data_IF_284967312337
#
_entry.id   IF_284967312337
#
_cell.length_a   1.000
_cell.length_b   1.000
_cell.length_c   1.000
_cell.angle_alpha   90.00
_cell.angle_beta   90.00
_cell.angle_gamma   90.00
#
_symmetry.space_group_name_H-M   'P 1'
#
loop_
_entity.id
_entity.type
_entity.pdbx_description
1 polymer ?
#
# COMPACT_ATOMS: atom_id res chain seq x y z
N UNK A 1 -2.70 -45.82 35.78
CA UNK A 1 -1.80 -45.08 35.07
C UNK A 1 -0.37 -45.84 35.02
N UNK A 2 0.22 -46.30 34.43
CA UNK A 2 1.55 -46.39 34.12
C UNK A 2 2.14 -45.47 34.00
N UNK A 3 3.75 -45.10 34.32
CA UNK A 3 4.24 -44.30 33.97
C UNK A 3 4.56 -43.99 32.90
N UNK A 4 4.75 -44.87 31.54
CA UNK A 4 4.89 -44.84 29.74
C UNK A 4 3.76 -43.96 29.83
N UNK A 5 2.29 -43.91 30.30
CA UNK A 5 1.65 -43.40 29.61
C UNK A 5 1.08 -41.85 30.20
N UNK A 6 2.08 -41.20 31.15
CA UNK A 6 2.36 -40.07 32.04
C UNK A 6 3.15 -39.88 31.13
N UNK A 7 4.30 -40.50 30.51
CA UNK A 7 5.16 -39.45 29.62
C UNK A 7 4.74 -39.18 28.17
N UNK A 8 4.16 -40.23 27.61
CA UNK A 8 3.25 -39.89 26.52
C UNK A 8 2.24 -38.43 26.39
N UNK A 9 1.74 -38.87 27.36
CA UNK A 9 0.62 -37.92 27.52
C UNK A 9 1.95 -36.25 27.45
N UNK A 10 2.47 -36.26 28.68
CA UNK A 10 3.47 -34.92 28.76
C UNK A 10 3.80 -34.71 27.20
N UNK A 11 4.79 -35.66 26.47
CA UNK A 11 5.13 -35.63 25.46
C UNK A 11 3.91 -34.82 24.57
N UNK A 12 3.08 -35.75 24.28
CA UNK A 12 1.88 -34.96 23.11
C UNK A 12 1.73 -33.21 23.70
N UNK A 13 1.66 -33.25 24.75
CA UNK A 13 0.97 -32.14 25.62
C UNK A 13 2.01 -30.47 25.54
N UNK A 14 2.98 -31.23 25.29
CA UNK A 14 4.60 -30.41 25.28
C UNK A 14 4.98 -30.23 23.66
N UNK A 15 4.62 -31.22 23.08
CA UNK A 15 4.75 -30.89 21.54
C UNK A 15 3.54 -30.03 20.98
N UNK A 16 2.15 -30.45 21.18
CA UNK A 16 1.03 -29.43 21.01
C UNK A 16 1.35 -27.92 21.29
N UNK A 17 1.64 -27.74 22.50
CA UNK A 17 2.16 -26.20 23.12
C UNK A 17 3.29 -25.63 22.00
N UNK A 18 4.94 -26.40 22.28
CA UNK A 18 5.33 -25.74 21.13
C UNK A 18 5.06 -25.85 19.53
N UNK A 19 4.47 -26.56 18.86
CA UNK A 19 3.70 -26.32 17.61
C UNK A 19 2.87 -24.94 17.58
N UNK A 20 1.46 -25.14 18.39
CA UNK A 20 1.04 -23.69 18.94
C UNK A 20 1.70 -22.54 19.09
N UNK A 21 2.44 -22.50 19.02
CA UNK A 21 3.61 -21.56 20.10
C UNK A 21 4.54 -21.14 19.31
N UNK A 22 5.08 -21.91 18.30
CA UNK A 22 5.87 -21.68 16.73
C UNK A 22 5.12 -21.54 15.52
N UNK A 23 4.25 -21.98 15.74
CA UNK A 23 3.05 -21.25 14.65
C UNK A 23 2.41 -20.70 14.39
N UNK A 24 1.95 -19.73 15.94
CA UNK A 24 1.37 -18.54 15.92
C UNK A 24 2.97 -17.28 15.97
N UNK A 25 3.99 -17.32 16.45
CA UNK A 25 5.05 -16.80 16.24
C UNK A 25 5.38 -16.71 14.51
N UNK A 26 5.13 -17.65 13.91
CA UNK A 26 5.60 -17.38 12.57
C UNK A 26 4.34 -16.58 11.63
N UNK A 27 3.21 -16.87 11.96
CA UNK A 27 2.16 -16.27 11.17
C UNK A 27 1.96 -14.94 11.94
N UNK A 28 2.43 -14.63 12.87
CA UNK A 28 2.08 -12.90 13.40
C UNK A 28 3.72 -12.45 12.92
N UNK A 29 4.68 -13.08 12.29
CA UNK A 29 5.89 -12.29 11.61
C UNK A 29 5.72 -12.36 10.32
N UNK A 30 5.51 -13.34 9.14
CA UNK A 30 4.92 -13.27 8.47
C UNK A 30 3.50 -12.19 8.03
N UNK A 31 2.40 -12.13 8.42
CA UNK A 31 1.24 -11.54 8.95
C UNK A 31 1.55 -9.85 8.61
N UNK A 32 2.78 -9.57 9.49
CA UNK A 32 3.33 -8.40 9.60
C UNK A 32 4.25 -7.81 8.63
N UNK A 33 5.18 -9.20 8.13
CA UNK A 33 5.88 -8.78 6.86
C UNK A 33 5.17 -8.33 5.76
N UNK A 34 4.12 -9.20 5.29
CA UNK A 34 3.33 -9.00 4.31
C UNK A 34 2.90 -7.69 4.28
N UNK A 35 1.44 -7.35 5.51
CA UNK A 35 1.12 -6.30 6.22
C UNK A 35 1.81 -4.75 5.67
N UNK A 36 3.19 -4.51 5.38
CA UNK A 36 4.33 -3.85 6.00
C UNK A 36 4.88 -3.89 4.65
N UNK A 37 4.74 -4.87 3.60
CA UNK A 37 5.48 -4.42 2.47
C UNK A 37 4.23 -4.19 1.52
N UNK A 38 3.04 -4.50 1.53
CA UNK A 38 1.84 -4.58 0.71
C UNK A 38 1.69 -2.67 1.04
N UNK A 39 1.58 -2.42 2.08
CA UNK A 39 0.85 -1.11 2.66
C UNK A 39 2.56 0.15 2.21
N UNK A 40 3.41 -0.29 2.48
CA UNK A 40 4.86 0.56 1.25
C UNK A 40 4.49 0.27 0.32
N UNK A 41 3.74 -0.56 -0.79
CA UNK A 41 4.14 -0.30 -2.06
C UNK A 41 3.02 -0.27 -2.44
N UNK A 42 1.38 0.34 -1.69
CA UNK A 42 0.38 0.80 -2.24
C UNK A 42 0.50 1.93 -2.06
N UNK A 43 0.96 2.35 -0.94
CA UNK A 43 1.57 4.19 -0.47
C UNK A 43 2.42 4.80 -1.33
N UNK A 44 3.28 4.08 -2.13
CA UNK A 44 4.11 4.66 -2.97
C UNK A 44 3.76 4.74 -4.14
N UNK A 45 2.88 3.68 -4.55
CA UNK A 45 2.12 3.95 -5.64
C UNK A 45 0.61 5.05 -5.97
N UNK A 46 0.16 5.25 -4.87
CA UNK A 46 -0.88 6.36 -4.95
C UNK A 46 0.01 7.38 -4.49
N UNK A 47 1.09 7.71 -4.06
CA UNK A 47 1.70 9.02 -3.55
C UNK A 47 2.47 9.18 -4.54
N UNK A 48 2.75 8.44 -5.47
CA UNK A 48 3.81 8.51 -6.96
C UNK A 48 2.09 9.46 -7.70
N UNK A 49 1.05 8.80 -7.92
CA UNK A 49 0.02 9.13 -8.72
C UNK A 49 -0.49 10.67 -8.25
N UNK A 50 -0.78 11.01 -7.29
CA UNK A 50 -1.53 11.90 -6.67
C UNK A 50 -0.30 12.89 -7.14
N UNK A 51 0.70 12.44 -6.67
CA UNK A 51 2.10 13.87 -6.66
C UNK A 51 2.22 14.17 -8.55
N UNK A 52 2.21 13.28 -8.95
CA UNK A 52 2.58 13.29 -10.85
C UNK A 52 0.73 14.17 -11.25
N UNK A 53 -0.41 13.79 -10.86
CA UNK A 53 -1.00 14.50 -10.90
C UNK A 53 -1.40 15.46 -10.82
N UNK A 54 -1.19 16.18 -9.27
CA UNK A 54 -0.76 17.62 -8.83
C UNK A 54 0.37 18.26 -9.46
N UNK A 55 1.83 17.69 -9.78
CA UNK A 55 2.55 18.78 -10.79
C UNK A 55 1.92 18.73 -11.89
N UNK A 56 1.00 17.94 -12.83
CA UNK A 56 0.23 18.01 -14.04
C UNK A 56 -0.38 19.36 -13.83
N UNK A 57 -1.50 19.85 -12.69
CA UNK A 57 -2.47 20.42 -12.71
C UNK A 57 -1.26 21.63 -11.99
N UNK A 58 -0.80 21.93 -11.64
CA UNK A 58 0.12 23.54 -11.41
C UNK A 58 0.98 23.73 -12.38
N UNK A 59 1.42 23.13 -13.16
CA UNK A 59 2.00 23.13 -14.81
C UNK A 59 1.05 23.74 -15.35
N UNK A 60 -0.03 23.05 -15.25
CA UNK A 60 -1.43 23.31 -16.31
C UNK A 60 -1.68 25.45 -15.82
N UNK A 61 -1.66 25.45 -14.79
CA UNK A 61 -2.32 26.23 -14.08
C UNK A 61 -1.46 27.66 -14.40
N UNK A 62 0.07 27.34 -14.12
CA UNK A 62 1.12 28.05 -14.49
C UNK A 62 1.65 28.38 -16.18
N UNK A 63 0.82 27.18 -17.06
CA UNK A 63 0.75 27.84 -18.49
C UNK A 63 -0.17 29.33 -18.60
N UNK A 64 -1.53 28.35 -18.10
CA UNK A 64 -2.50 29.27 -18.39
C UNK A 64 -2.48 31.03 -17.84
N UNK A 65 -1.82 30.77 -16.79
CA UNK A 65 -1.38 31.79 -15.94
C UNK A 65 -0.21 33.06 -16.74
N UNK A 66 0.05 32.02 -17.54
CA UNK A 66 1.54 32.78 -18.61
C UNK A 66 0.93 33.10 -19.77
N UNK A 67 -0.45 33.14 -20.13
CA UNK A 67 -1.00 33.44 -21.60
C UNK A 67 -0.98 32.63 -22.41
N UNK A 68 -0.86 30.84 -22.23
CA UNK A 68 -0.61 29.90 -22.86
C UNK A 68 -2.25 29.27 -23.12
N UNK A 69 -2.67 29.33 -24.69
CA UNK A 69 -3.92 28.92 -24.84
C UNK A 69 -4.46 27.59 -24.09
N UNK A 70 -5.24 27.32 -23.86
CA UNK A 70 -6.08 26.54 -23.49
C UNK A 70 -5.81 24.96 -24.35
N UNK A 71 -5.76 24.98 -25.79
CA UNK A 71 -5.73 23.65 -26.43
C UNK A 71 -4.15 23.47 -26.45
N UNK A 72 -3.43 24.05 -26.49
CA UNK A 72 -2.04 23.88 -26.11
C UNK A 72 -1.06 22.99 -24.90
N UNK A 73 -2.31 23.91 -23.99
CA UNK A 73 -2.26 23.61 -22.31
C UNK A 73 -2.74 21.61 -22.28
N UNK A 74 -3.97 21.50 -22.96
CA UNK A 74 -4.47 19.72 -23.12
C UNK A 74 -3.31 19.32 -23.33
N UNK A 75 -3.13 19.48 -25.15
CA UNK A 75 -1.77 18.76 -25.48
C UNK A 75 -0.27 18.27 -24.77
N UNK A 76 0.13 19.36 -24.16
CA UNK A 76 1.37 19.07 -23.88
C UNK A 76 0.81 19.04 -22.21
N UNK A 77 0.01 19.01 -21.42
CA UNK A 77 -0.57 18.35 -20.30
C UNK A 77 -0.91 16.94 -20.13
N UNK A 78 -1.80 16.69 -21.28
CA UNK A 78 -2.81 15.51 -21.32
C UNK A 78 -4.17 15.56 -20.64
N UNK A 79 -4.59 16.72 -20.32
CA UNK A 79 -5.39 17.07 -19.52
C UNK A 79 -6.56 17.14 -20.36
N UNK A 80 -7.58 16.54 -19.79
CA UNK A 80 -8.88 16.74 -20.51
C UNK A 80 -9.55 18.53 -20.17
N UNK A 81 -10.57 18.95 -21.06
CA UNK A 81 -11.39 20.10 -21.24
C UNK A 81 -11.42 20.31 -19.31
N UNK A 82 -12.78 19.26 -19.32
CA UNK A 82 -13.58 19.56 -18.14
C UNK A 82 -12.65 19.76 -16.76
N UNK A 83 -11.34 18.82 -16.90
CA UNK A 83 -10.29 18.86 -15.86
C UNK A 83 -9.42 20.41 -15.49
N UNK A 84 -9.40 20.80 -17.02
CA UNK A 84 -8.88 22.09 -16.71
C UNK A 84 -9.77 22.98 -16.56
N UNK A 85 -11.31 22.95 -16.32
CA UNK A 85 -11.94 23.87 -16.09
C UNK A 85 -12.16 23.87 -14.69
N UNK A 86 -12.38 22.49 -14.10
CA UNK A 86 -12.29 22.37 -12.84
C UNK A 86 -10.96 23.00 -11.85
N UNK A 87 -10.12 23.47 -12.34
CA UNK A 87 -9.14 24.20 -11.88
C UNK A 87 -9.15 25.56 -11.89
N UNK A 88 -10.04 26.19 -12.87
CA UNK A 88 -10.40 27.47 -13.48
C UNK A 88 -11.61 28.19 -12.48
N UNK A 89 -12.18 27.91 -11.66
CA UNK A 89 -12.99 27.44 -10.96
C UNK A 89 -12.29 27.80 -9.27
#
# INVERSE_FOLDING_TARGET
MTIAQRLEHKARQEGYQEGLQEGRQEGLQEGRQEGRQEGRQEGRQEGRQEGSQEATLKIAHALLNSGIDRETVMKTTGLSQNKLEQILH
#
